data_IF_223897132622
#
_entry.id   IF_223897132622
#
_cell.length_a   1.000
_cell.length_b   1.000
_cell.length_c   1.000
_cell.angle_alpha   90.00
_cell.angle_beta   90.00
_cell.angle_gamma   90.00
#
_symmetry.space_group_name_H-M   'P 1'
#
loop_
_entity.id
_entity.type
_entity.pdbx_description
1 polymer ?
#
# COMPACT_ATOMS: atom_id res chain seq x y z
N UNK A 1 11.18 -16.45 9.93
CA UNK A 1 11.00 -15.03 9.13
C UNK A 1 9.50 -15.55 8.15
N UNK A 2 8.57 -14.97 8.17
CA UNK A 2 7.43 -14.88 7.06
C UNK A 2 7.40 -14.93 5.44
N UNK A 3 7.02 -15.77 5.38
CA UNK A 3 7.39 -15.88 3.78
C UNK A 3 6.97 -15.06 2.50
N UNK A 4 5.64 -15.10 3.15
CA UNK A 4 5.07 -14.14 2.34
C UNK A 4 4.10 -12.71 2.98
N UNK A 5 4.06 -11.60 2.28
CA UNK A 5 3.64 -10.24 2.84
C UNK A 5 2.41 -9.95 1.91
N UNK A 6 0.85 -9.99 2.52
CA UNK A 6 -0.10 -9.74 1.03
C UNK A 6 -0.09 -8.26 1.32
N UNK A 7 -0.21 -7.35 0.39
CA UNK A 7 -0.97 -5.61 0.42
C UNK A 7 -2.01 -5.69 -0.12
N UNK A 8 -3.20 -4.89 0.15
CA UNK A 8 -4.52 -4.77 -0.11
C UNK A 8 -4.91 -3.37 0.11
N UNK A 9 -5.89 -2.87 -0.55
CA UNK A 9 -6.56 -1.37 -0.19
C UNK A 9 -8.27 -1.70 0.03
N UNK A 10 -9.11 -1.31 0.86
CA UNK A 10 -10.38 -1.46 0.97
C UNK A 10 -11.79 -0.40 -0.11
N UNK A 11 -10.73 0.80 -0.54
CA UNK A 11 -11.19 1.73 -1.56
C UNK A 11 -10.17 2.25 -2.58
N UNK A 12 -10.73 2.44 -3.81
CA UNK A 12 -9.63 2.56 -4.23
C UNK A 12 -9.34 4.25 -4.40
N UNK A 13 -7.97 4.64 -5.28
CA UNK A 13 -8.00 6.06 -4.27
C UNK A 13 -8.27 7.12 -5.24
N UNK A 14 -8.98 7.02 -6.12
CA UNK A 14 -10.39 7.89 -7.42
C UNK A 14 -11.61 7.87 -6.51
N UNK A 15 -12.09 7.09 -5.57
CA UNK A 15 -13.41 6.93 -4.92
C UNK A 15 -13.29 7.95 -3.86
N UNK A 16 -14.29 8.96 -3.52
CA UNK A 16 -14.08 10.18 -2.40
C UNK A 16 -15.04 9.32 -1.03
N UNK A 17 -13.82 8.59 -0.99
CA UNK A 17 -14.10 7.81 0.75
C UNK A 17 -12.47 7.68 1.22
N UNK A 18 -12.49 7.00 2.44
CA UNK A 18 -10.77 7.38 2.87
C UNK A 18 -10.59 5.61 2.39
N UNK A 19 -9.06 5.44 2.04
CA UNK A 19 -8.63 4.62 1.27
C UNK A 19 -7.69 4.03 2.65
N UNK A 20 -8.01 2.62 3.19
CA UNK A 20 -7.23 2.08 4.02
C UNK A 20 -6.55 0.89 3.07
N UNK A 21 -5.14 1.11 3.65
CA UNK A 21 -4.30 0.04 2.79
C UNK A 21 -3.67 -0.99 4.07
N UNK A 22 -3.35 -2.24 4.00
CA UNK A 22 -2.98 -3.16 5.50
C UNK A 22 -2.08 -4.10 4.26
N UNK A 23 -1.30 -4.47 5.10
CA UNK A 23 0.06 -5.49 4.34
C UNK A 23 -0.11 -6.57 5.74
N UNK A 24 -0.21 -7.43 5.40
CA UNK A 24 0.10 -8.87 6.52
C UNK A 24 0.53 -9.69 6.10
N UNK A 25 1.34 -10.17 7.06
CA UNK A 25 1.85 -11.48 7.15
C UNK A 25 0.81 -12.72 6.87
N UNK A 26 1.35 -13.52 5.74
CA UNK A 26 0.19 -14.81 5.80
C UNK A 26 0.62 -16.18 7.09
N UNK A 27 2.01 -15.83 7.50
CA UNK A 27 2.21 -17.08 8.45
C UNK A 27 1.70 -16.65 10.03
N UNK A 28 1.99 -15.24 10.50
CA UNK A 28 2.16 -14.67 11.75
C UNK A 28 0.39 -14.00 12.12
N UNK A 29 0.35 -13.89 11.02
CA UNK A 29 -1.02 -12.76 11.19
C UNK A 29 -0.54 -11.26 11.53
N UNK A 30 0.58 -10.95 11.32
CA UNK A 30 1.32 -9.82 12.18
C UNK A 30 0.63 -8.69 10.31
N UNK A 31 -0.02 -7.51 11.03
CA UNK A 31 -0.21 -6.37 10.10
C UNK A 31 0.09 -5.37 10.52
N UNK A 32 0.58 -4.55 9.42
CA UNK A 32 0.44 -2.85 9.55
C UNK A 32 0.01 -1.82 8.39
N UNK A 33 -0.49 -1.02 8.69
CA UNK A 33 -1.10 -0.35 7.36
C UNK A 33 -1.48 1.08 7.88
N UNK A 34 -1.69 2.00 6.74
CA UNK A 34 -2.29 3.26 6.99
C UNK A 34 -3.52 3.58 6.03
N UNK A 35 -4.02 5.03 6.06
CA UNK A 35 -5.06 5.18 5.36
C UNK A 35 -4.64 6.60 5.01
N UNK A 36 -5.10 6.76 4.16
CA UNK A 36 -5.54 8.20 3.24
C UNK A 36 -6.86 9.21 2.83
N UNK A 37 -7.29 9.76 3.88
CA UNK A 37 -8.28 10.54 4.21
C UNK A 37 -8.59 11.57 2.44
N UNK A 38 -10.43 11.16 2.31
CA UNK A 38 -10.88 12.39 1.41
C UNK A 38 -10.22 13.30 1.48
N UNK A 39 -9.58 14.44 2.25
CA UNK A 39 -9.05 15.43 2.58
C UNK A 39 -7.54 15.63 1.62
N UNK A 40 -6.66 14.48 2.39
CA UNK A 40 -5.78 14.10 1.82
C UNK A 40 -5.00 13.60 0.50
N UNK A 41 -6.36 13.02 -0.30
CA UNK A 41 -6.58 12.68 -1.50
C UNK A 41 -6.73 13.72 -2.31
N UNK A 42 -7.67 14.16 -2.04
CA UNK A 42 -7.92 15.61 -2.46
C UNK A 42 -6.41 16.54 -2.74
N UNK A 43 -6.00 16.88 -1.42
CA UNK A 43 -4.51 17.81 -1.63
C UNK A 43 -3.42 16.73 -2.51
N UNK A 44 -3.54 15.88 -2.44
CA UNK A 44 -2.59 14.72 -3.40
C UNK A 44 -2.59 15.12 -4.82
N UNK A 45 -4.54 15.22 -5.56
CA UNK A 45 -4.74 15.13 -6.78
C UNK A 45 -3.89 16.78 -7.20
N UNK A 46 -5.11 17.74 -5.99
CA UNK A 46 -4.70 19.07 -6.93
C UNK A 46 -3.30 19.29 -6.69
N UNK A 47 -2.17 18.78 -5.67
CA UNK A 47 -0.94 19.23 -5.96
C UNK A 47 0.08 18.61 -6.22
N UNK A 48 0.29 17.57 -6.64
CA UNK A 48 1.00 16.35 -7.09
C UNK A 48 0.44 15.74 -8.31
N UNK A 49 -0.73 15.46 -8.55
CA UNK A 49 -1.48 14.96 -9.49
C UNK A 49 -2.41 15.96 -10.60
N UNK A 50 -1.45 16.57 -10.91
CA UNK A 50 -2.55 17.59 -11.72
C UNK A 50 -3.89 17.06 -12.87
N UNK A 51 -3.87 15.72 -13.17
CA UNK A 51 -4.54 15.25 -14.06
C UNK A 51 -4.88 13.93 -13.22
N UNK A 52 -5.84 13.04 -13.38
CA UNK A 52 -6.11 11.78 -12.53
C UNK A 52 -5.68 10.34 -13.26
N UNK A 53 -4.41 10.62 -13.09
CA UNK A 53 -3.70 9.67 -14.26
C UNK A 53 -3.80 7.95 -13.63
N UNK A 54 -3.87 7.11 -14.67
CA UNK A 54 -3.54 5.95 -13.69
C UNK A 54 -2.42 4.85 -13.77
N UNK A 55 -1.13 6.02 -13.99
CA UNK A 55 0.39 5.87 -13.87
C UNK A 55 0.64 6.63 -12.58
N UNK A 56 -0.16 8.06 -12.38
CA UNK A 56 -0.36 8.75 -10.94
C UNK A 56 -1.13 8.11 -9.78
N UNK A 57 -2.43 7.31 -10.07
CA UNK A 57 -2.54 6.39 -9.24
C UNK A 57 -1.62 5.24 -8.90
N UNK A 58 -1.27 4.48 -9.62
CA UNK A 58 -0.23 3.72 -9.62
C UNK A 58 1.07 3.81 -8.67
N UNK A 59 1.17 4.92 -8.77
CA UNK A 59 2.58 5.83 -8.06
C UNK A 59 2.42 6.11 -7.06
N UNK A 60 1.22 6.57 -6.49
CA UNK A 60 0.70 6.86 -5.00
C UNK A 60 0.71 5.50 -4.56
N UNK A 61 0.20 4.36 -4.84
CA UNK A 61 0.10 3.39 -4.36
C UNK A 61 1.32 3.11 -4.07
N UNK A 62 2.41 2.59 -4.76
CA UNK A 62 3.46 2.12 -4.72
C UNK A 62 4.28 2.68 -3.70
N UNK A 63 4.08 4.33 -3.35
CA UNK A 63 4.44 5.31 -2.29
C UNK A 63 3.73 4.81 -0.82
N UNK A 64 2.49 4.59 -0.52
CA UNK A 64 2.13 3.84 0.08
C UNK A 64 2.53 2.51 0.77
N UNK A 65 2.63 1.75 -0.20
CA UNK A 65 3.30 0.19 0.06
C UNK A 65 4.54 0.24 0.51
N UNK A 66 5.24 1.27 -0.26
CA UNK A 66 6.97 1.51 0.20
C UNK A 66 7.08 1.85 1.69
N UNK A 67 6.18 2.76 2.26
CA UNK A 67 6.24 3.57 3.76
C UNK A 67 5.58 1.99 4.57
N UNK A 68 5.18 1.30 4.30
CA UNK A 68 4.89 -0.31 4.89
C UNK A 68 5.96 -0.73 4.88
N UNK A 69 6.15 -1.20 3.60
CA UNK A 69 7.09 -2.08 3.74
C UNK A 69 8.35 -2.15 3.87
N UNK A 70 8.89 -0.74 3.82
CA UNK A 70 10.55 -0.37 4.31
C UNK A 70 10.80 -0.55 6.06
N UNK A 71 9.49 -0.94 6.54
CA UNK A 71 9.72 -1.34 7.68
C UNK A 71 9.69 -2.72 8.41
N UNK A 72 9.51 -3.40 7.40
CA UNK A 72 9.47 -4.75 7.73
C UNK A 72 10.42 -5.86 6.80
N UNK A 73 11.01 -4.76 5.55
CA UNK A 73 12.09 -4.94 4.26
C UNK A 73 12.68 -6.22 4.56
N UNK A 74 13.08 -6.98 6.24
CA UNK A 74 14.19 -7.00 6.56
C UNK A 74 13.75 -8.85 6.71
N UNK A 75 12.18 -8.80 6.88
CA UNK A 75 11.66 -9.81 7.59
C UNK A 75 10.88 -9.97 6.20
N UNK A 76 10.50 -9.75 5.23
CA UNK A 76 9.60 -10.49 4.16
C UNK A 76 10.45 -11.01 3.06
N UNK A 77 10.23 -11.93 2.62
CA UNK A 77 10.73 -13.29 1.43
C UNK A 77 9.92 -12.50 0.42
N UNK A 78 8.62 -12.43 0.26
CA UNK A 78 8.03 -12.19 -0.84
C UNK A 78 6.63 -10.99 -0.62
N UNK A 79 6.37 -9.88 -1.34
CA UNK A 79 5.53 -9.14 -1.39
C UNK A 79 4.45 -9.08 -2.46
N UNK A 80 3.26 -9.68 -2.07
CA UNK A 80 2.08 -9.84 -2.70
C UNK A 80 1.17 -8.83 -3.08
N UNK A 81 1.19 -8.01 -4.24
CA UNK A 81 0.40 -6.82 -4.32
C UNK A 81 -1.08 -7.08 -5.05
N UNK A 82 -1.97 -7.59 -4.08
CA UNK A 82 -3.49 -8.24 -4.45
C UNK A 82 -4.17 -6.91 -5.10
N UNK A 83 -3.91 -5.90 -5.21
CA UNK A 83 -4.90 -4.95 -5.99
C UNK A 83 -4.35 -5.20 -6.78
N UNK A 84 -5.74 -4.89 -8.29
CA UNK A 84 -5.55 -4.79 -9.69
C UNK A 84 -5.33 -3.34 -10.62
N UNK A 85 -5.02 -2.39 -9.43
CA UNK A 85 -4.17 -0.93 -9.81
C UNK A 85 -2.52 -1.62 -10.61
N UNK A 86 -2.91 -0.99 -11.79
CA UNK A 86 -1.57 -1.17 -12.71
C UNK A 86 -0.28 -1.99 -12.38
N UNK A 87 -0.12 -3.02 -12.11
CA UNK A 87 0.78 -3.84 -10.98
C UNK A 87 2.34 -3.47 -11.68
N UNK A 88 2.18 -3.39 -12.88
CA UNK A 88 3.86 -2.99 -13.53
C UNK A 88 4.28 -1.70 -13.27
N UNK A 89 3.21 -0.63 -13.25
CA UNK A 89 3.95 0.87 -13.41
C UNK A 89 4.45 0.32 -11.31
N UNK A 90 3.34 0.28 -10.62
CA UNK A 90 3.33 -0.23 -9.03
C UNK A 90 4.65 -0.90 -8.42
N UNK A 91 5.04 -1.92 -9.37
CA UNK A 91 6.04 -2.63 -8.91
C UNK A 91 7.49 -1.68 -9.81
N UNK A 92 7.34 -1.15 -10.45
CA UNK A 92 8.52 -0.25 -11.06
C UNK A 92 8.83 1.21 -10.44
N UNK A 93 7.59 1.55 -9.96
CA UNK A 93 7.86 2.36 -9.09
C UNK A 93 8.27 2.58 -7.77
N UNK A 94 7.81 0.57 -7.10
CA UNK A 94 8.54 0.40 -5.95
C UNK A 94 10.45 -0.03 -5.90
N UNK A 95 10.33 -0.70 -7.05
CA UNK A 95 11.75 -0.57 -7.70
C UNK A 95 12.53 0.31 -6.83
N UNK A 96 11.92 1.73 -7.96
CA UNK A 96 12.89 2.62 -7.80
C UNK A 96 12.75 3.27 -6.24
N UNK A 97 11.55 3.38 -5.33
CA UNK A 97 11.89 4.16 -4.27
C UNK A 97 12.91 3.19 -3.33
N UNK A 98 12.77 1.96 -3.46
CA UNK A 98 13.97 1.18 -2.71
C UNK A 98 15.08 0.94 -3.61
N UNK A 99 15.77 2.31 -4.31
CA UNK A 99 16.89 2.48 -4.90
C UNK A 99 17.11 1.20 -5.94
N UNK A 100 16.41 1.03 -6.77
CA UNK A 100 16.50 -0.15 -7.85
C UNK A 100 16.80 -1.58 -8.01
N UNK A 101 16.83 -1.75 -6.61
CA UNK A 101 16.13 -3.30 -6.21
C UNK A 101 15.53 -3.08 -5.22
N UNK A 102 14.21 -4.00 -4.95
CA UNK A 102 13.41 -4.46 -3.74
C UNK A 102 14.64 -5.22 -3.33
N UNK A 103 14.60 -5.41 -1.49
CA UNK A 103 15.46 -6.80 -0.76
C UNK A 103 14.27 -8.28 -1.10
N UNK A 104 13.48 -8.00 -0.81
CA UNK A 104 12.38 -9.04 -0.96
C UNK A 104 11.63 -8.60 -2.80
N UNK A 105 11.19 -10.36 -3.10
CA UNK A 105 10.46 -10.30 -4.77
C UNK A 105 8.83 -9.34 -4.55
N UNK A 106 8.61 -8.95 -5.70
CA UNK A 106 7.21 -8.51 -5.93
C UNK A 106 6.46 -8.83 -6.60
N UNK A 107 5.70 -9.63 -6.19
CA UNK A 107 4.38 -10.47 -7.36
C UNK A 107 3.12 -9.97 -7.07
N UNK A 108 2.48 -9.96 -8.06
CA UNK A 108 1.05 -10.27 -8.21
C UNK A 108 -0.03 -11.34 -7.60
N UNK A 109 -1.06 -11.07 -7.21
CA UNK A 109 -2.03 -11.99 -6.66
C UNK A 109 -2.01 -13.26 -7.49
N UNK A 110 -1.98 -12.98 -8.93
CA UNK A 110 -2.45 -13.93 -9.77
C UNK A 110 -1.06 -15.15 -10.07
N UNK A 111 0.53 -13.89 -10.27
CA UNK A 111 1.31 -14.84 -10.26
C UNK A 111 1.63 -15.66 -8.80
N UNK A 112 1.09 -14.95 -7.81
CA UNK A 112 1.08 -15.67 -6.00
C UNK A 112 -0.27 -17.27 -6.01
N UNK A 113 -0.95 -16.89 -7.02
CA UNK A 113 -2.35 -17.95 -7.68
C UNK A 113 -1.72 -19.32 -8.43
N UNK A 114 -1.06 -18.69 -9.32
CA UNK A 114 0.24 -19.76 -9.92
C UNK A 114 0.83 -20.70 -9.36
N UNK A 115 1.35 -19.60 -8.20
CA UNK A 115 2.89 -20.44 -7.59
C UNK A 115 2.04 -21.69 -6.40
N UNK A 116 1.11 -21.30 -6.08
CA UNK A 116 0.04 -22.15 -5.01
C UNK A 116 -0.76 -23.05 -5.46
N UNK A 117 -0.80 -23.30 -6.77
CA UNK A 117 -1.81 -23.76 -7.20
C UNK A 117 -3.52 -23.58 -6.65
N UNK A 118 -3.59 -22.41 -6.05
CA UNK A 118 -5.16 -22.18 -4.78
C UNK A 118 -5.51 -20.84 -5.43
N UNK A 119 -6.77 -20.63 -5.74
CA UNK A 119 -7.65 -19.96 -5.37
C UNK A 119 -7.36 -19.17 -4.27
N UNK A 120 -6.41 -18.44 -3.54
CA UNK A 120 -6.29 -17.46 -2.20
C UNK A 120 -7.22 -16.07 -2.33
N UNK A 121 -7.62 -15.56 -1.48
CA UNK A 121 -8.20 -14.02 -1.27
C UNK A 121 -7.36 -13.97 -0.22
N UNK A 122 -7.01 -12.32 -0.13
CA UNK A 122 -6.17 -11.41 -0.14
C UNK A 122 -6.69 -11.32 1.77
N UNK A 123 -5.56 -11.95 2.21
CA UNK A 123 -6.02 -11.71 3.65
C UNK A 123 -5.91 -10.47 4.32
N UNK A 124 -5.47 -9.32 3.47
CA UNK A 124 -5.32 -7.62 4.09
C UNK A 124 -6.56 -6.74 3.15
N UNK A 125 -7.61 -7.41 2.81
CA UNK A 125 -8.87 -6.72 2.35
C UNK A 125 -9.39 -6.28 3.50
N UNK A 126 -10.04 -7.41 4.28
CA UNK A 126 -10.72 -7.10 5.57
C UNK A 126 -9.81 -5.73 6.57
N UNK A 127 -8.47 -6.24 6.89
CA UNK A 127 -7.71 -5.64 7.48
C UNK A 127 -8.02 -3.88 6.64
N UNK A 128 -7.73 -3.81 5.53
CA UNK A 128 -7.66 -2.22 4.51
C UNK A 128 -8.92 -1.82 5.06
N UNK A 129 -9.76 -2.61 5.28
CA UNK A 129 -11.67 -1.91 5.74
C UNK A 129 -11.22 -1.18 7.09
N UNK A 130 -10.58 -1.90 7.87
CA UNK A 130 -10.29 -1.57 9.34
C UNK A 130 -9.16 -0.36 9.72
N UNK A 131 -8.41 -0.03 8.59
CA UNK A 131 -7.50 0.56 8.54
C UNK A 131 -8.19 2.44 8.09
N UNK A 132 -9.06 1.88 7.11
CA UNK A 132 -9.92 3.17 6.61
C UNK A 132 -10.61 3.60 7.80
N UNK A 133 -11.51 3.15 8.17
CA UNK A 133 -12.56 3.16 9.49
C UNK A 133 -12.18 4.12 10.97
N UNK A 134 -10.71 3.61 10.68
CA UNK A 134 -9.73 4.39 12.17
C UNK A 134 -9.39 6.09 11.63
N UNK A 135 -8.99 6.60 10.50
CA UNK A 135 -9.07 7.73 9.84
C UNK A 135 -10.62 8.41 10.47
N UNK A 136 -11.80 7.78 10.43
CA UNK A 136 -12.56 8.42 10.42
C UNK A 136 -13.33 8.80 11.87
N UNK A 137 -12.22 7.76 13.20
CA UNK A 137 -13.04 7.52 14.27
C UNK A 137 -11.86 7.27 15.31
N UNK A 138 -10.62 8.18 15.11
CA UNK A 138 -9.66 8.06 16.37
C UNK A 138 -10.17 8.07 17.58
N UNK A 139 -11.49 8.99 18.29
CA UNK A 139 -11.98 9.57 19.21
C UNK A 139 -12.78 8.54 19.77
N UNK A 140 -13.25 7.29 19.39
CA UNK A 140 -14.04 6.43 20.02
C UNK A 140 -13.31 5.25 20.26
N UNK A 141 -13.17 4.41 21.84
CA UNK A 141 -13.21 3.09 21.98
C UNK A 141 -13.45 2.09 21.21
N UNK A 142 -12.53 2.28 20.29
CA UNK A 142 -12.63 1.02 19.36
C UNK A 142 -12.66 -0.28 19.93
N UNK A 143 -13.53 -1.18 20.01
CA UNK A 143 -13.37 -2.91 20.61
C UNK A 143 -12.89 -3.40 19.28
N UNK A 144 -12.11 -4.19 19.59
CA UNK A 144 -11.39 -5.09 17.87
C UNK A 144 -9.97 -4.89 18.17
N UNK A 145 -9.58 -5.44 16.74
CA UNK A 145 -7.85 -5.78 16.49
C UNK A 145 -7.15 -4.09 16.53
N UNK A 146 -6.12 -4.47 17.28
CA UNK A 146 -5.02 -3.36 17.26
C UNK A 146 -4.52 -3.36 16.15
N UNK A 147 -4.32 -2.25 15.60
CA UNK A 147 -4.27 -1.74 14.14
C UNK A 147 -2.65 -1.43 14.67
N UNK A 148 -1.49 -1.82 13.88
CA UNK A 148 -0.35 -1.28 13.96
C UNK A 148 -0.04 0.12 12.80
N UNK A 149 -0.71 1.10 13.17
CA UNK A 149 -0.97 2.30 12.16
C UNK A 149 0.76 3.43 11.94
N UNK A 150 0.68 2.93 10.27
CA UNK A 150 1.81 3.94 9.78
C UNK A 150 1.23 5.52 9.40
N UNK A 151 1.37 6.60 9.93
CA UNK A 151 0.92 7.74 9.99
C UNK A 151 1.37 8.41 8.61
N UNK A 152 1.03 8.56 7.87
CA UNK A 152 0.88 9.21 6.41
C UNK A 152 0.50 10.50 6.12
N UNK A 153 1.02 11.22 5.63
CA UNK A 153 0.39 12.65 5.80
C UNK A 153 1.12 13.45 4.24
N UNK A 154 0.99 14.61 3.68
CA UNK A 154 0.84 15.40 2.51
C UNK A 154 2.53 15.16 2.74
N UNK A 155 3.36 16.01 3.37
CA UNK A 155 4.52 16.24 3.44
C UNK A 155 5.40 15.02 3.12
N UNK A 156 5.02 13.45 4.08
CA UNK A 156 5.76 12.46 3.55
C UNK A 156 5.38 11.95 2.08
N UNK A 157 4.07 12.33 1.36
CA UNK A 157 3.72 11.73 0.55
C UNK A 157 4.62 12.17 -0.99
N UNK A 158 4.81 13.92 -0.77
CA UNK A 158 5.20 14.64 -1.58
C UNK A 158 6.98 14.79 -1.64
N UNK A 159 7.26 14.07 -0.36
CA UNK A 159 9.23 14.09 -0.68
C UNK A 159 9.05 12.55 -1.61
N UNK A 160 8.42 11.15 -1.07
CA UNK A 160 8.50 10.51 -2.19
C UNK A 160 8.26 10.41 -2.89
N UNK A 161 7.38 11.40 -3.80
CA UNK A 161 6.96 11.73 -5.12
C UNK A 161 7.79 12.37 -5.86
N UNK A 162 8.94 13.24 -5.16
CA UNK A 162 9.47 13.75 -5.90
C UNK A 162 11.33 13.15 -6.34
N UNK A 163 11.19 12.09 -5.05
CA UNK A 163 12.23 11.44 -5.15
C UNK A 163 12.24 10.34 -6.59
N UNK A 164 11.13 9.60 -6.73
CA UNK A 164 10.64 9.00 -8.47
C UNK A 164 10.41 9.87 -9.23
N UNK A 165 10.49 11.12 -9.50
CA UNK A 165 10.76 11.92 -10.36
C UNK A 165 12.08 12.06 -11.05
N UNK A 166 13.12 12.49 -10.39
CA UNK A 166 14.24 12.86 -10.28
C UNK A 166 15.11 11.42 -10.68
N UNK A 167 14.49 10.27 -10.86
CA UNK A 167 15.25 9.46 -11.46
C UNK A 167 15.18 8.67 -12.65
N UNK A 168 14.28 10.07 -13.26
CA UNK A 168 13.28 9.45 -14.94
C UNK A 168 14.26 10.62 -15.87
N UNK A 169 15.51 11.24 -15.50
CA UNK A 169 16.15 12.54 -16.22
C UNK A 169 17.99 11.07 -16.28
#
# INVERSE_FOLDING_TARGET
MPKYYHIDLSNKFWKDKTTGIACVSVDTKEHIGCALSTHLKKEIYRKLLKEETQEGRAKLYAICIYLLARNIANKIRTLVICNDENFHFVRQYLEKLFKQKAPFAIISITAYRAETGRNIKSPADNLAAHYAKRELNERKRNKGIKLNVILTNFKTIKAKWNEVKSVSE
#
